data_IF_109691938935
#
_entry.id   IF_109691938935
#
_cell.length_a   1.000
_cell.length_b   1.000
_cell.length_c   1.000
_cell.angle_alpha   90.00
_cell.angle_beta   90.00
_cell.angle_gamma   90.00
#
_symmetry.space_group_name_H-M   'P 1'
#
loop_
_entity.id
_entity.type
_entity.pdbx_description
1 polymer ?
#
# COMPACT_ATOMS: atom_id res chain seq x y z
N UNK A 1 18.06 22.81 5.40
CA UNK A 1 16.41 21.76 5.27
C UNK A 1 16.06 22.46 6.98
N UNK A 2 15.21 23.27 7.22
CA UNK A 2 15.16 23.62 8.44
C UNK A 2 14.56 22.51 8.99
N UNK A 3 14.27 22.00 9.79
CA UNK A 3 13.49 21.22 10.62
C UNK A 3 12.72 22.04 11.51
N UNK A 4 11.38 22.06 10.86
CA UNK A 4 10.41 22.69 11.73
C UNK A 4 9.86 22.06 13.01
N UNK A 5 10.32 22.60 14.37
CA UNK A 5 10.27 21.96 15.77
C UNK A 5 8.68 21.98 16.02
N UNK A 6 7.61 22.16 14.69
CA UNK A 6 6.34 22.31 15.31
C UNK A 6 5.16 21.66 14.12
N UNK A 7 4.42 20.50 14.78
CA UNK A 7 3.73 19.46 14.55
C UNK A 7 2.11 19.98 14.45
N UNK A 8 1.58 19.91 13.12
CA UNK A 8 0.37 20.15 12.87
C UNK A 8 -0.57 18.85 11.80
N UNK A 9 -1.57 18.96 11.83
CA UNK A 9 -2.51 18.13 10.50
C UNK A 9 -2.43 18.19 8.91
N UNK A 10 -1.53 17.50 8.94
CA UNK A 10 -0.78 17.60 7.29
C UNK A 10 0.64 18.16 7.44
N UNK A 11 1.06 18.74 6.43
CA UNK A 11 1.99 19.64 6.88
C UNK A 11 2.07 20.90 6.39
N UNK A 12 2.91 21.81 7.20
CA UNK A 12 3.03 23.44 6.47
C UNK A 12 3.05 23.57 5.20
N UNK A 13 2.63 24.77 4.21
CA UNK A 13 2.32 25.07 3.00
C UNK A 13 4.16 25.89 2.66
N UNK A 14 4.06 25.60 1.17
CA UNK A 14 5.21 26.37 0.98
C UNK A 14 5.02 28.32 0.68
N UNK A 15 5.76 28.91 0.66
CA UNK A 15 5.08 30.43 0.38
C UNK A 15 4.42 30.30 -0.73
N UNK A 16 3.16 30.85 -1.05
CA UNK A 16 2.56 30.97 -2.86
C UNK A 16 3.33 31.80 -3.71
N UNK A 17 4.19 32.95 -2.95
CA UNK A 17 4.83 33.35 -3.80
C UNK A 17 5.73 32.89 -4.25
N UNK A 18 6.35 32.24 -4.01
CA UNK A 18 7.47 31.09 -4.10
C UNK A 18 7.05 29.50 -5.03
N UNK A 19 5.99 29.38 -5.05
CA UNK A 19 5.23 28.54 -6.23
C UNK A 19 5.67 28.20 -7.52
N UNK A 20 6.04 27.06 -7.96
CA UNK A 20 6.39 27.00 -9.55
C UNK A 20 5.48 25.60 -9.65
N UNK A 21 5.37 25.40 -11.55
CA UNK A 21 5.37 24.13 -12.06
C UNK A 21 6.05 22.94 -11.26
N UNK A 22 7.13 23.22 -11.40
CA UNK A 22 8.25 22.13 -10.53
C UNK A 22 7.50 21.78 -8.89
N UNK A 23 6.31 22.09 -8.33
CA UNK A 23 6.02 21.42 -7.27
C UNK A 23 4.37 20.70 -7.34
N UNK A 24 4.42 21.27 -8.47
CA UNK A 24 3.58 20.45 -8.88
C UNK A 24 3.35 19.15 -9.51
N UNK A 25 4.45 18.99 -10.25
CA UNK A 25 5.21 17.97 -11.28
C UNK A 25 6.27 16.57 -10.94
N UNK A 26 5.68 15.82 -10.77
CA UNK A 26 7.12 14.45 -10.46
C UNK A 26 7.15 13.27 -11.61
N UNK A 27 8.51 13.18 -11.38
CA UNK A 27 8.74 12.01 -11.88
C UNK A 27 8.92 10.83 -11.10
N UNK A 28 8.65 10.81 -9.73
CA UNK A 28 9.06 9.87 -8.95
C UNK A 28 8.51 8.35 -9.79
N UNK A 29 6.78 8.33 -10.09
CA UNK A 29 6.10 6.98 -10.31
C UNK A 29 6.86 6.83 -11.68
N UNK A 30 8.21 7.62 -12.38
CA UNK A 30 8.46 7.08 -13.89
C UNK A 30 9.22 5.74 -14.27
N UNK A 31 10.12 5.43 -13.28
CA UNK A 31 10.37 4.31 -13.10
C UNK A 31 10.07 3.08 -12.39
N UNK A 32 10.47 1.54 -12.47
CA UNK A 32 10.31 0.50 -11.71
C UNK A 32 10.76 0.95 -10.50
N UNK A 33 10.32 0.16 -9.39
CA UNK A 33 10.78 -0.03 -8.02
C UNK A 33 11.26 -1.65 -8.06
N UNK A 34 11.76 -1.80 -7.57
CA UNK A 34 12.84 -2.44 -6.85
C UNK A 34 12.27 -3.94 -5.85
N UNK A 35 11.37 -4.80 -6.33
CA UNK A 35 10.35 -6.06 -6.20
C UNK A 35 11.68 -7.29 -5.70
N UNK A 36 12.34 -7.08 -5.81
CA UNK A 36 13.23 -7.76 -4.61
C UNK A 36 13.53 -7.76 -3.39
N UNK A 37 13.28 -6.06 -2.54
CA UNK A 37 13.78 -5.85 -1.44
C UNK A 37 12.78 -6.46 -0.60
N UNK A 38 11.73 -7.33 -0.78
CA UNK A 38 10.66 -7.73 0.01
C UNK A 38 10.38 -9.28 -0.54
N UNK A 39 10.28 -9.92 0.83
CA UNK A 39 9.87 -11.81 -0.08
C UNK A 39 8.92 -12.20 -0.71
N UNK A 40 7.56 -10.74 -0.89
CA UNK A 40 6.30 -11.34 -1.25
C UNK A 40 6.61 -10.66 -2.62
N UNK A 41 7.43 -10.22 -3.43
CA UNK A 41 7.91 -9.87 -5.18
C UNK A 41 7.29 -8.40 -5.24
N UNK A 42 7.22 -7.83 -5.06
CA UNK A 42 6.57 -6.54 -5.06
C UNK A 42 7.16 -5.05 -4.78
N UNK A 43 6.97 -3.74 -5.29
CA UNK A 43 7.34 -2.73 -5.03
C UNK A 43 6.17 -1.67 -5.41
N UNK A 44 6.03 -1.01 -4.40
CA UNK A 44 4.94 0.31 -4.19
C UNK A 44 5.94 1.76 -3.97
N UNK A 45 5.55 2.49 -5.26
CA UNK A 45 5.98 3.78 -5.04
C UNK A 45 4.74 5.18 -4.75
N UNK A 46 4.60 5.62 -3.67
CA UNK A 46 3.84 6.81 -3.08
C UNK A 46 4.27 7.58 -4.15
N UNK A 47 3.27 8.74 -4.55
CA UNK A 47 3.51 10.47 -4.40
C UNK A 47 3.20 10.80 -3.29
N UNK A 48 3.73 11.73 -2.08
CA UNK A 48 3.69 12.28 -1.29
C UNK A 48 4.51 14.35 -1.06
N UNK A 49 4.45 14.91 0.09
CA UNK A 49 4.55 16.09 0.21
C UNK A 49 5.78 16.37 -0.30
N UNK A 50 7.32 15.34 -0.47
CA UNK A 50 8.44 15.68 -0.16
C UNK A 50 8.69 15.18 -1.70
N UNK A 51 8.04 14.31 -2.50
CA UNK A 51 8.09 14.42 -3.53
C UNK A 51 7.03 15.15 -5.02
N UNK A 52 5.97 14.99 -4.69
CA UNK A 52 5.32 16.07 -5.03
C UNK A 52 4.42 17.06 -4.17
N UNK A 53 5.00 18.32 -3.68
CA UNK A 53 4.34 18.99 -2.92
C UNK A 53 3.36 19.86 -3.09
N UNK A 54 2.69 19.81 -4.21
CA UNK A 54 1.62 20.47 -4.27
C UNK A 54 0.42 19.69 -4.19
N UNK A 55 0.50 18.09 -3.97
CA UNK A 55 -0.64 16.97 -3.33
C UNK A 55 -0.91 17.89 -1.89
N UNK A 56 -0.48 18.54 -0.77
CA UNK A 56 -0.84 18.74 0.39
C UNK A 56 -1.86 19.60 0.01
N UNK A 57 -3.15 19.42 1.21
CA UNK A 57 -4.53 19.66 1.39
C UNK A 57 -5.96 19.30 -0.17
N UNK A 58 -4.70 18.39 -0.93
CA UNK A 58 -5.66 17.83 -2.35
C UNK A 58 -6.29 17.00 -2.05
N UNK A 59 -6.20 16.26 -0.49
CA UNK A 59 -6.91 15.25 -0.36
C UNK A 59 -6.69 13.77 -1.38
N UNK A 60 -5.67 13.27 -2.06
CA UNK A 60 -5.38 12.70 -3.39
C UNK A 60 -3.99 12.16 -2.42
N UNK A 61 -3.40 11.24 -3.25
CA UNK A 61 -1.89 10.06 -3.97
C UNK A 61 -2.28 9.37 -4.76
N UNK A 62 -0.82 9.51 -5.45
CA UNK A 62 -0.88 8.32 -6.62
C UNK A 62 0.24 6.96 -6.42
N UNK A 63 -0.13 5.94 -6.28
CA UNK A 63 0.79 4.75 -6.41
C UNK A 63 1.15 4.06 -7.58
N UNK A 64 2.45 3.63 -7.93
CA UNK A 64 3.03 2.47 -8.76
C UNK A 64 3.08 1.42 -7.91
N UNK A 65 2.87 0.32 -8.59
CA UNK A 65 3.24 -1.03 -8.23
C UNK A 65 3.41 -1.54 -9.35
N UNK A 66 4.63 -2.27 -9.24
CA UNK A 66 5.72 -3.11 -9.52
C UNK A 66 5.51 -4.52 -9.55
N UNK A 67 4.81 -5.44 -9.57
CA UNK A 67 5.20 -7.08 -8.96
C UNK A 67 5.95 -7.97 -10.02
N UNK A 68 6.62 -9.04 -9.49
CA UNK A 68 7.75 -9.67 -10.03
C UNK A 68 6.36 -10.88 -10.73
N UNK A 69 6.96 -11.96 -11.51
CA UNK A 69 5.80 -13.32 -11.69
C UNK A 69 5.79 -13.66 -10.61
N UNK A 70 4.15 -14.14 -9.95
CA UNK A 70 3.58 -14.49 -8.71
C UNK A 70 3.56 -13.69 -7.39
N UNK A 71 4.16 -12.36 -7.75
CA UNK A 71 4.36 -11.37 -6.79
C UNK A 71 2.88 -10.89 -5.85
N UNK A 72 2.73 -10.30 -4.57
CA UNK A 72 1.86 -10.41 -3.82
C UNK A 72 1.87 -8.85 -3.14
N UNK A 73 0.79 -7.73 -3.58
CA UNK A 73 0.36 -7.09 -2.13
C UNK A 73 0.33 -7.89 -1.06
N UNK A 74 0.44 -8.14 0.01
CA UNK A 74 -0.11 -8.81 0.82
C UNK A 74 -1.20 -8.39 1.11
N UNK A 75 -2.34 -8.95 2.08
CA UNK A 75 -3.28 -8.41 2.26
C UNK A 75 -3.30 -7.20 3.86
N UNK A 76 -3.80 -6.36 3.17
CA UNK A 76 -3.19 -4.66 3.72
C UNK A 76 -4.80 -4.01 3.66
N UNK A 77 -4.61 -3.02 4.72
CA UNK A 77 -5.48 -1.76 4.28
C UNK A 77 -5.04 -0.68 4.55
N UNK A 78 -5.68 0.54 4.35
CA UNK A 78 -5.50 1.98 3.94
C UNK A 78 -6.48 2.56 5.28
N UNK A 79 -6.37 3.03 6.14
CA UNK A 79 -7.20 3.67 7.25
C UNK A 79 -8.05 4.63 6.74
N UNK A 80 -6.75 5.51 6.13
CA UNK A 80 -7.68 7.04 5.62
C UNK A 80 -7.54 7.18 4.16
N UNK A 81 -8.19 6.26 3.71
CA UNK A 81 -8.30 6.29 1.68
C UNK A 81 -9.08 4.99 1.37
N UNK A 82 -10.00 5.34 0.78
CA UNK A 82 -10.37 4.63 -0.66
C UNK A 82 -9.07 4.32 -1.34
N UNK A 83 -9.15 3.38 -2.09
CA UNK A 83 -8.61 3.31 -3.55
C UNK A 83 -8.63 3.08 -4.70
N UNK A 84 -8.50 3.43 -5.57
CA UNK A 84 -8.94 2.85 -7.24
C UNK A 84 -8.06 2.64 -7.48
N UNK A 85 -7.32 1.21 -8.20
CA UNK A 85 -6.75 0.29 -9.00
C UNK A 85 -6.64 0.04 -10.92
N UNK A 86 -5.93 0.71 -11.80
CA UNK A 86 -5.97 0.63 -12.82
C UNK A 86 -4.94 -0.42 -13.27
N UNK A 87 -4.63 -1.38 -13.64
CA UNK A 87 -4.08 -2.26 -14.51
C UNK A 87 -3.49 -1.75 -15.52
N UNK A 88 -2.39 -1.70 -15.94
CA UNK A 88 -1.28 -1.10 -16.91
C UNK A 88 -0.43 -2.20 -17.79
N UNK A 89 -0.10 -3.10 -17.34
CA UNK A 89 0.65 -4.00 -17.83
C UNK A 89 0.71 -5.61 -16.94
N UNK A 90 0.23 -6.98 -17.60
CA UNK A 90 -0.10 -8.11 -16.98
C UNK A 90 -1.51 -8.28 -16.77
N UNK A 91 -1.34 -9.04 -15.84
CA UNK A 91 -2.81 -9.54 -15.04
C UNK A 91 -2.56 -9.74 -13.74
N UNK A 92 -3.75 -9.09 -13.14
CA UNK A 92 -3.84 -8.98 -11.52
C UNK A 92 -4.87 -9.25 -11.37
N UNK A 93 -4.57 -10.36 -10.37
CA UNK A 93 -5.95 -11.08 -9.40
C UNK A 93 -6.48 -10.02 -7.82
N UNK A 94 -7.05 -9.70 -8.16
CA UNK A 94 -7.14 -8.42 -6.95
C UNK A 94 -8.86 -8.41 -6.45
N UNK A 95 -8.90 -8.45 -4.63
CA UNK A 95 -10.18 -8.43 -4.14
C UNK A 95 -9.40 -7.77 -2.92
N UNK A 96 -10.89 -7.61 -2.38
CA UNK A 96 -11.26 -7.24 -0.83
C UNK A 96 -12.69 -7.97 0.06
N UNK A 97 -12.11 -7.68 1.39
CA UNK A 97 -13.18 -8.60 1.80
C UNK A 97 -14.43 -7.48 2.64
N UNK A 98 -15.57 -7.25 2.61
CA UNK A 98 -16.05 -6.81 3.28
C UNK A 98 -16.53 -6.96 4.53
N UNK A 99 -17.51 -6.31 5.49
CA UNK A 99 -17.52 -6.74 6.90
C UNK A 99 -18.37 -7.69 7.20
N UNK A 100 -19.19 -8.50 6.00
CA UNK A 100 -19.70 -9.68 6.41
C UNK A 100 -18.57 -10.89 5.87
N UNK A 101 -17.36 -10.53 6.09
CA UNK A 101 -15.44 -11.14 5.53
C UNK A 101 -16.76 -12.03 3.93
N UNK A 102 -17.15 -11.60 3.35
CA UNK A 102 -17.28 -11.68 1.93
C UNK A 102 -16.38 -10.93 0.73
N UNK A 103 -15.81 -11.99 -0.09
CA UNK A 103 -14.82 -11.31 -1.00
C UNK A 103 -15.45 -11.10 -2.02
N UNK A 104 -14.90 -9.97 -2.64
CA UNK A 104 -15.55 -9.61 -4.14
C UNK A 104 -13.96 -9.42 -4.64
N UNK A 105 -13.99 -10.10 -5.57
CA UNK A 105 -12.47 -10.04 -6.43
C UNK A 105 -12.78 -10.49 -7.84
N UNK A 106 -11.57 -9.98 -8.79
CA UNK A 106 -11.14 -10.08 -9.86
C UNK A 106 -10.57 -10.59 -10.74
N UNK A 107 -10.36 -10.88 -12.10
CA UNK A 107 -8.95 -10.63 -12.53
C UNK A 107 -8.93 -9.48 -13.85
N UNK A 108 -8.28 -8.71 -13.60
CA UNK A 108 -7.82 -7.21 -14.15
C UNK A 108 -6.74 -7.64 -15.25
N UNK A 109 -7.02 -7.08 -16.18
CA UNK A 109 -5.91 -7.04 -17.62
C UNK A 109 -5.77 -5.46 -17.31
N UNK A 110 -4.98 -4.98 -18.54
CA UNK A 110 -4.51 -3.82 -18.66
C UNK A 110 -5.62 -2.64 -19.19
N UNK A 111 -5.73 -1.67 -19.03
CA UNK A 111 -6.88 -1.02 -18.61
C UNK A 111 -8.14 -1.44 -18.20
N UNK A 112 -8.28 -2.08 -17.34
CA UNK A 112 -9.13 -2.32 -16.08
C UNK A 112 -9.19 -1.52 -15.11
N UNK A 113 -10.03 -1.98 -14.36
CA UNK A 113 -9.63 -0.95 -13.29
C UNK A 113 -10.77 -1.67 -11.40
N UNK A 114 -10.07 -1.54 -10.59
CA UNK A 114 -11.14 -2.06 -9.19
C UNK A 114 -10.83 -0.97 -8.43
N UNK A 115 -12.31 -1.12 -7.33
CA UNK A 115 -12.03 -0.07 -6.02
C UNK A 115 -12.06 -1.05 -4.89
N UNK A 116 -11.40 -0.39 -4.24
CA UNK A 116 -11.19 -0.69 -2.78
C UNK A 116 -11.69 -0.18 -1.57
N UNK A 117 -12.96 -0.40 -0.98
CA UNK A 117 -13.29 0.49 -0.07
C UNK A 117 -12.28 1.14 1.13
N UNK A 118 -12.19 2.40 1.89
CA UNK A 118 -11.77 2.71 3.02
C UNK A 118 -11.49 1.67 4.10
N UNK A 119 -11.04 1.34 4.61
CA UNK A 119 -10.01 0.83 5.48
C UNK A 119 -10.53 -1.11 5.40
N UNK A 120 -11.19 -1.38 4.41
CA UNK A 120 -11.52 -2.94 4.26
C UNK A 120 -9.68 -3.44 3.71
N UNK A 121 -9.54 -4.94 4.52
CA UNK A 121 -8.43 -5.74 3.51
C UNK A 121 -8.51 -6.02 2.14
N UNK A 122 -7.81 -5.75 1.43
CA UNK A 122 -7.90 -6.53 -0.07
C UNK A 122 -6.15 -6.28 0.00
N UNK A 123 -5.87 -7.08 -1.50
CA UNK A 123 -4.51 -7.58 -2.05
C UNK A 123 -4.72 -7.35 -3.73
N UNK A 124 -3.26 -7.66 -4.01
CA UNK A 124 -3.48 -7.33 -5.52
C UNK A 124 -2.36 -8.90 -5.73
N UNK A 125 -2.43 -9.99 -6.38
CA UNK A 125 -1.65 -10.86 -7.07
C UNK A 125 -1.36 -10.80 -8.50
N UNK A 126 0.16 -11.15 -8.85
CA UNK A 126 0.18 -11.13 -10.19
C UNK A 126 -0.17 -12.27 -10.44
N UNK A 127 -0.99 -12.64 -10.86
CA UNK A 127 -0.90 -14.42 -11.53
C UNK A 127 -0.12 -14.50 -12.57
N UNK A 128 0.64 -14.16 -13.43
CA UNK A 128 1.96 -14.75 -14.77
C UNK A 128 2.74 -15.21 -13.76
N UNK A 129 2.94 -16.45 -14.17
CA UNK A 129 4.12 -17.37 -13.62
C UNK A 129 5.27 -16.35 -14.46
N UNK A 130 5.80 -15.97 -15.10
CA UNK A 130 6.60 -15.56 -16.41
C UNK A 130 7.08 -13.68 -16.56
N UNK A 131 5.64 -13.15 -16.52
CA UNK A 131 5.64 -11.85 -17.20
C UNK A 131 5.43 -11.06 -15.54
N UNK A 132 6.35 -9.55 -15.39
CA UNK A 132 5.68 -8.92 -14.45
C UNK A 132 4.53 -7.77 -14.69
N UNK A 133 3.59 -7.91 -13.31
CA UNK A 133 2.57 -6.69 -13.85
C UNK A 133 2.96 -5.86 -13.01
N UNK A 134 1.93 -4.55 -13.77
CA UNK A 134 2.10 -3.25 -13.19
C UNK A 134 0.81 -2.24 -12.81
N UNK A 135 0.55 -1.84 -12.14
CA UNK A 135 -0.50 -0.97 -11.86
C UNK A 135 -0.61 0.45 -11.38
N UNK A 136 -1.40 1.14 -11.33
CA UNK A 136 -1.61 2.46 -11.15
C UNK A 136 -2.12 2.49 -9.95
N UNK A 137 -2.50 2.96 -8.50
CA UNK A 137 -3.57 3.55 -7.81
C UNK A 137 -3.58 5.26 -7.56
N UNK A 138 -4.87 5.24 -7.23
CA UNK A 138 -4.91 6.68 -6.73
C UNK A 138 -6.15 6.31 -5.12
N UNK A 139 -5.75 7.27 -4.77
CA UNK A 139 -6.21 7.11 -3.04
C UNK A 139 -6.30 8.36 -2.98
N UNK A 140 -8.04 8.32 -1.76
CA UNK A 140 -8.98 9.21 -1.57
C UNK A 140 -8.07 10.24 -0.10
N UNK A 141 -6.45 10.56 -0.04
CA UNK A 141 -6.16 10.91 1.00
C UNK A 141 -5.10 11.44 0.57
N UNK A 142 -3.98 12.41 0.87
CA UNK A 142 -2.93 12.75 0.72
C UNK A 142 -1.96 11.99 1.60
N UNK A 143 -2.41 11.20 2.27
CA UNK A 143 -1.63 10.12 3.75
C UNK A 143 -2.62 8.86 3.58
N UNK A 144 -2.78 7.87 3.04
CA UNK A 144 -3.58 7.02 3.35
C UNK A 144 -3.07 6.21 4.12
N UNK A 145 -2.23 6.02 4.44
CA UNK A 145 -1.48 4.64 5.38
C UNK A 145 -1.70 3.18 4.66
N UNK A 146 -1.01 2.47 5.23
CA UNK A 146 -1.08 1.31 4.72
C UNK A 146 -0.46 0.10 6.18
N UNK A 147 -1.23 -0.58 6.47
CA UNK A 147 -0.83 -1.23 7.56
C UNK A 147 -1.56 -2.69 6.86
N UNK A 148 -0.47 -3.62 6.72
CA UNK A 148 -0.43 -4.84 6.37
C UNK A 148 -0.39 -5.96 7.68
N UNK A 149 -1.26 -6.47 7.33
CA UNK A 149 -1.96 -7.57 8.54
C UNK A 149 -1.05 -8.23 8.91
N UNK A 150 -0.73 -9.31 8.22
CA UNK A 150 0.47 -10.02 8.52
C UNK A 150 2.22 -9.26 9.52
N UNK A 151 1.92 -8.14 9.29
CA UNK A 151 2.67 -7.70 9.59
C UNK A 151 2.91 -7.20 10.84
N UNK A 152 1.52 -6.30 10.75
CA UNK A 152 0.67 -5.38 12.39
C UNK A 152 0.56 -6.59 13.40
N UNK A 153 -0.06 -7.67 12.71
CA UNK A 153 -0.40 -8.25 13.81
C UNK A 153 0.37 -9.52 14.71
N UNK A 154 1.91 -9.95 13.69
CA UNK A 154 2.74 -10.79 14.52
C UNK A 154 4.50 -9.70 14.48
N UNK A 155 4.40 -8.82 13.85
CA UNK A 155 5.83 -8.30 13.83
C UNK A 155 5.62 -6.46 14.47
N UNK A 156 4.37 -6.39 15.18
CA UNK A 156 4.44 -5.08 16.14
C UNK A 156 5.35 -4.92 16.53
N UNK A 157 5.94 -3.34 17.42
CA UNK A 157 6.82 -2.75 18.20
C UNK A 157 6.35 -2.00 19.28
N UNK A 158 6.00 -2.11 20.33
CA UNK A 158 5.77 -3.52 20.95
C UNK A 158 5.27 -4.64 20.04
N UNK A 159 5.35 -6.38 20.92
CA UNK A 159 4.79 -7.50 20.34
C UNK A 159 3.23 -7.09 20.53
N UNK A 160 2.72 -7.68 19.71
CA UNK A 160 1.18 -8.52 20.40
C UNK A 160 1.28 -9.33 21.12
N UNK A 161 0.98 -9.12 22.55
CA UNK A 161 1.51 -10.53 23.24
C UNK A 161 0.96 -11.78 22.90
N UNK A 162 1.54 -12.82 23.05
CA UNK A 162 1.07 -14.23 22.36
C UNK A 162 0.03 -14.89 22.67
N UNK A 163 -0.32 -14.36 23.82
CA UNK A 163 -1.99 -15.13 23.93
C UNK A 163 -2.96 -14.39 23.64
N UNK A 164 -2.97 -13.30 23.38
CA UNK A 164 -3.66 -12.45 22.18
C UNK A 164 -3.65 -13.41 20.95
N UNK A 165 -2.44 -13.50 20.53
CA UNK A 165 -2.37 -13.93 18.86
C UNK A 165 -3.02 -15.37 18.92
N UNK A 166 -2.25 -16.04 19.53
CA UNK A 166 -2.93 -17.71 19.89
C UNK A 166 -4.63 -17.49 20.10
N UNK A 167 -5.43 -16.98 20.68
CA UNK A 167 -6.38 -16.84 20.87
C UNK A 167 -7.26 -16.26 20.14
N UNK A 168 -7.01 -15.13 19.35
CA UNK A 168 -7.29 -14.81 18.01
C UNK A 168 -7.03 -15.49 16.39
N UNK A 169 -6.48 -16.34 16.74
CA UNK A 169 -5.89 -16.94 15.52
C UNK A 169 -6.27 -18.74 15.93
N UNK A 170 -6.68 -18.57 16.56
CA UNK A 170 -6.71 -20.19 17.38
C UNK A 170 -5.08 -21.20 16.94
N UNK A 171 -4.54 -20.80 17.63
CA UNK A 171 -3.00 -20.98 17.18
C UNK A 171 -1.89 -21.57 18.25
N UNK A 172 -0.87 -22.66 18.21
CA UNK A 172 -0.04 -22.76 19.50
C UNK A 172 1.54 -21.70 19.63
N UNK A 173 1.54 -21.90 20.45
CA UNK A 173 3.04 -21.06 20.59
C UNK A 173 3.62 -21.18 19.26
N UNK A 174 3.93 -22.23 19.22
CA UNK A 174 4.96 -22.74 18.36
C UNK A 174 4.58 -22.62 16.87
N UNK A 175 3.44 -21.78 16.45
CA UNK A 175 3.02 -21.28 15.69
C UNK A 175 3.20 -20.15 15.33
N UNK A 176 3.21 -19.26 16.10
CA UNK A 176 3.30 -18.31 16.36
C UNK A 176 4.61 -17.75 16.53
N UNK A 177 5.56 -18.69 16.83
CA UNK A 177 7.10 -18.39 16.57
C UNK A 177 7.48 -18.50 15.19
N UNK A 178 6.70 -19.27 14.50
CA UNK A 178 7.24 -19.98 13.13
C UNK A 178 6.53 -18.89 12.54
N UNK A 179 5.35 -18.27 12.31
CA UNK A 179 4.97 -17.14 12.00
C UNK A 179 5.99 -15.77 12.00
N UNK A 180 6.34 -15.19 12.80
CA UNK A 180 6.99 -14.00 13.54
C UNK A 180 8.47 -14.81 12.35
N UNK A 181 9.13 -16.29 13.03
CA UNK A 181 10.27 -16.52 11.81
C UNK A 181 10.56 -16.20 10.35
N UNK A 182 9.26 -16.54 9.76
CA UNK A 182 8.95 -16.08 8.44
C UNK A 182 8.93 -14.73 8.03
N UNK A 183 8.32 -13.92 8.87
CA UNK A 183 7.81 -12.42 8.49
C UNK A 183 9.09 -11.32 8.66
N UNK A 184 10.07 -12.06 9.15
CA UNK A 184 11.55 -11.68 9.82
C UNK A 184 10.74 -10.32 10.80
#
# INVERSE_FOLDING_TARGET
MHLSLFFLNGAPCINPSLAASSHFTTSALSKPGNTKANLFGFSVKLTNVSNLPGLNTMGLTMARLDLDPNGLVPLHSHPRASEVTICIKGTLLVGFVNTSNYLFTQLLRPGESFVFPKGLIHFLYNMESVGPAVAVSGLSSQNPGTQVASLAAFTSKPPIPDEVLKRSFQISNQDVARIRRNLG
#
